data_IF_445908030534
#
_entry.id   IF_445908030534
#
_cell.length_a   1.000
_cell.length_b   1.000
_cell.length_c   1.000
_cell.angle_alpha   90.00
_cell.angle_beta   90.00
_cell.angle_gamma   90.00
#
_symmetry.space_group_name_H-M   'P 1'
#
loop_
_entity.id
_entity.type
_entity.pdbx_description
1 polymer ?
#
# COMPACT_ATOMS: atom_id res chain seq x y z
N UNK A 1 -30.04 20.97 25.63
CA UNK A 1 -30.64 20.65 24.06
C UNK A 1 -30.25 20.14 23.45
N UNK A 2 -30.80 19.87 22.17
CA UNK A 2 -30.09 19.19 20.84
C UNK A 2 -28.65 19.82 20.31
N UNK A 3 -28.36 19.94 19.67
CA UNK A 3 -26.63 21.02 19.09
C UNK A 3 -27.24 20.67 17.28
N UNK A 4 -26.52 21.93 16.37
CA UNK A 4 -26.81 22.19 15.18
C UNK A 4 -25.00 22.09 14.76
N UNK A 5 -24.77 21.60 13.50
CA UNK A 5 -23.74 21.58 12.59
C UNK A 5 -24.35 22.49 11.28
N UNK A 6 -23.44 23.53 11.48
CA UNK A 6 -23.53 24.44 10.25
C UNK A 6 -22.38 24.75 9.30
N UNK A 7 -22.62 24.74 8.37
CA UNK A 7 -22.00 24.85 7.67
C UNK A 7 -22.07 25.71 6.33
N UNK A 8 -20.05 25.17 5.00
CA UNK A 8 -21.00 25.75 3.61
C UNK A 8 -19.45 25.90 2.81
N UNK A 9 -20.25 24.63 1.58
CA UNK A 9 -19.36 24.40 0.90
C UNK A 9 -18.38 25.28 0.10
N UNK A 10 -17.00 25.06 0.33
CA UNK A 10 -16.25 26.35 -0.41
C UNK A 10 -15.39 25.23 -1.44
N UNK A 11 -15.16 26.32 -2.14
CA UNK A 11 -13.91 26.11 -3.30
C UNK A 11 -12.49 26.63 -2.64
N UNK A 12 -11.72 25.04 -3.03
CA UNK A 12 -10.60 25.36 -2.25
C UNK A 12 -9.30 26.13 -2.52
N UNK A 13 -9.55 26.52 -3.78
CA UNK A 13 -8.53 26.89 -4.48
C UNK A 13 -8.54 28.27 -4.65
N UNK A 14 -8.85 29.01 -3.68
CA UNK A 14 -8.54 30.68 -3.58
C UNK A 14 -8.66 31.08 -2.02
N UNK A 15 -7.70 31.09 -0.88
CA UNK A 15 -7.37 31.04 0.19
C UNK A 15 -8.74 31.98 1.00
N UNK A 16 -8.89 32.85 0.45
CA UNK A 16 -10.07 33.82 1.02
C UNK A 16 -11.77 33.21 0.86
N UNK A 17 -11.87 32.62 2.22
CA UNK A 17 -13.42 32.29 2.76
C UNK A 17 -14.35 32.51 2.63
N UNK A 18 -15.00 33.84 2.48
CA UNK A 18 -16.02 34.27 2.38
C UNK A 18 -16.72 35.10 0.60
N UNK A 19 -15.62 34.69 -0.21
CA UNK A 19 -16.66 34.83 -1.60
C UNK A 19 -16.50 33.52 -2.37
N UNK A 20 -15.92 32.13 -1.99
CA UNK A 20 -15.82 31.25 -2.76
C UNK A 20 -16.70 29.77 -2.68
N UNK A 21 -18.05 30.45 -2.14
CA UNK A 21 -19.20 29.69 -2.06
C UNK A 21 -19.71 29.00 -3.21
N UNK A 22 -20.08 27.67 -2.98
CA UNK A 22 -20.21 26.82 -4.07
C UNK A 22 -21.88 26.32 -4.06
N UNK A 23 -22.34 26.87 -4.41
CA UNK A 23 -23.69 26.16 -5.04
C UNK A 23 -24.72 25.55 -5.60
N UNK A 24 -25.38 24.56 -5.80
CA UNK A 24 -26.00 23.67 -6.10
C UNK A 24 -25.20 22.22 -5.82
N UNK A 25 -24.81 22.10 -4.28
CA UNK A 25 -24.15 21.16 -3.64
C UNK A 25 -24.96 20.46 -2.88
N UNK A 26 -25.31 19.24 -2.66
CA UNK A 26 -26.05 18.29 -1.93
C UNK A 26 -25.34 18.05 -0.97
N UNK A 27 -25.68 17.94 0.16
CA UNK A 27 -25.13 18.02 1.63
C UNK A 27 -25.71 16.65 1.97
N UNK A 28 -25.24 15.61 3.29
CA UNK A 28 -25.51 14.49 3.45
C UNK A 28 -24.91 14.38 4.66
N UNK A 29 -25.10 13.45 5.83
CA UNK A 29 -24.39 13.34 6.89
C UNK A 29 -24.32 11.86 7.49
N UNK A 30 -23.42 11.43 8.16
CA UNK A 30 -23.30 9.88 8.70
C UNK A 30 -23.09 10.11 10.45
N UNK A 31 -24.00 10.43 11.15
CA UNK A 31 -23.65 9.57 12.47
C UNK A 31 -22.50 8.24 12.90
N UNK A 32 -21.89 8.42 13.69
CA UNK A 32 -21.22 7.38 15.14
C UNK A 32 -21.57 6.80 15.68
N UNK A 33 -23.41 7.39 15.98
CA UNK A 33 -24.01 6.57 16.82
C UNK A 33 -25.10 5.65 16.31
N UNK A 34 -25.14 6.18 14.69
CA UNK A 34 -25.90 5.54 13.19
C UNK A 34 -27.36 6.12 13.69
N UNK A 35 -27.81 7.45 13.83
CA UNK A 35 -28.86 8.60 14.27
C UNK A 35 -28.98 9.07 12.82
N UNK A 36 -29.61 9.11 12.25
CA UNK A 36 -30.52 10.29 11.22
C UNK A 36 -30.84 11.63 11.29
N UNK A 37 -29.86 12.46 10.99
CA UNK A 37 -30.56 13.67 10.78
C UNK A 37 -30.52 14.32 10.06
N UNK A 38 -31.66 15.27 9.89
CA UNK A 38 -31.91 16.19 8.63
C UNK A 38 -31.39 17.20 8.27
N UNK A 39 -30.47 17.50 6.88
CA UNK A 39 -29.97 18.56 6.32
C UNK A 39 -30.97 19.80 5.67
N UNK A 40 -30.81 20.87 6.07
CA UNK A 40 -31.92 21.97 5.23
C UNK A 40 -30.81 22.83 4.72
N UNK A 41 -30.68 23.87 3.80
CA UNK A 41 -30.44 24.94 3.27
C UNK A 41 -30.40 25.81 3.85
N UNK A 42 -29.79 27.26 3.22
CA UNK A 42 -30.25 28.52 4.03
C UNK A 42 -29.87 29.64 2.54
N UNK A 43 -31.07 30.65 3.05
CA UNK A 43 -30.76 31.83 2.14
C UNK A 43 -30.27 32.76 2.65
N UNK A 44 -29.29 33.87 2.25
CA UNK A 44 -28.81 34.84 2.30
C UNK A 44 -28.90 35.58 3.66
N UNK A 45 -30.33 35.74 4.01
CA UNK A 45 -30.77 36.12 5.14
C UNK A 45 -30.74 35.05 6.42
N UNK A 46 -29.83 33.88 6.28
CA UNK A 46 -30.15 32.66 7.17
C UNK A 46 -31.23 32.43 7.57
N UNK A 47 -32.28 32.28 7.19
CA UNK A 47 -33.50 31.95 7.22
C UNK A 47 -33.13 30.58 6.25
N UNK A 48 -34.13 29.08 6.71
CA UNK A 48 -34.06 27.88 6.09
C UNK A 48 -34.98 27.86 4.77
N UNK A 49 -34.21 27.68 3.93
CA UNK A 49 -34.44 27.58 2.05
C UNK A 49 -35.86 26.38 1.87
N UNK A 50 -36.73 26.86 2.34
CA UNK A 50 -37.93 25.81 2.01
C UNK A 50 -37.99 25.01 0.58
N UNK A 51 -37.92 23.84 0.76
CA UNK A 51 -37.87 23.00 -0.87
C UNK A 51 -36.50 22.78 -1.33
N UNK A 52 -35.47 23.53 -1.26
CA UNK A 52 -34.23 23.60 -1.68
C UNK A 52 -33.54 22.42 -1.35
N UNK A 53 -32.94 21.56 -2.86
CA UNK A 53 -32.67 19.97 -2.43
C UNK A 53 -31.09 20.38 -2.04
N UNK A 54 -30.57 21.14 -2.67
CA UNK A 54 -28.86 21.70 -2.56
C UNK A 54 -28.48 23.07 -2.01
N UNK A 55 -27.32 22.98 -1.58
CA UNK A 55 -26.79 24.57 -1.30
C UNK A 55 -27.11 25.88 -2.38
N UNK A 56 -27.87 26.90 -2.17
CA UNK A 56 -27.96 28.43 -2.68
C UNK A 56 -26.73 28.69 -3.40
N UNK A 57 -26.59 29.36 -4.28
CA UNK A 57 -25.32 30.04 -4.82
C UNK A 57 -24.35 30.60 -3.38
N UNK A 58 -24.97 31.17 -2.07
CA UNK A 58 -24.45 30.88 -0.73
C UNK A 58 -23.62 29.92 0.06
N UNK A 59 -24.02 28.43 -0.69
CA UNK A 59 -23.14 27.49 -0.29
C UNK A 59 -23.49 26.88 1.64
N UNK A 60 -24.59 27.90 2.41
CA UNK A 60 -24.65 27.26 3.29
C UNK A 60 -25.62 26.13 3.23
N UNK A 61 -25.49 25.71 4.74
CA UNK A 61 -26.46 24.41 5.26
C UNK A 61 -26.75 24.40 6.97
N UNK A 62 -27.37 23.39 7.66
CA UNK A 62 -27.18 23.07 8.43
C UNK A 62 -28.19 22.06 8.85
N UNK A 63 -26.93 20.69 9.57
CA UNK A 63 -27.50 19.44 10.26
C UNK A 63 -28.16 20.14 11.69
N UNK A 64 -29.43 19.56 11.43
CA UNK A 64 -30.23 19.50 12.41
C UNK A 64 -30.08 18.56 13.72
N UNK A 65 -30.64 19.08 15.03
CA UNK A 65 -30.78 17.94 16.14
C UNK A 65 -30.04 17.10 16.48
N UNK A 66 -28.64 17.75 16.39
CA UNK A 66 -27.44 16.54 16.15
C UNK A 66 -27.28 16.61 17.96
N UNK A 67 -27.31 15.44 18.26
CA UNK A 67 -27.35 14.45 19.76
C UNK A 67 -26.00 15.42 20.29
N UNK A 68 -26.22 15.62 21.71
CA UNK A 68 -24.41 15.67 22.52
C UNK A 68 -23.41 14.78 22.22
N UNK A 69 -22.39 14.87 22.16
CA UNK A 69 -21.69 14.39 22.07
C UNK A 69 -21.40 13.15 20.57
N UNK A 70 -22.28 13.04 19.89
CA UNK A 70 -22.48 12.52 18.88
C UNK A 70 -21.47 13.00 17.51
N UNK A 71 -20.56 12.47 17.09
CA UNK A 71 -19.27 12.66 15.80
C UNK A 71 -20.30 12.17 14.42
N UNK A 72 -20.61 13.37 13.81
CA UNK A 72 -21.23 13.68 12.77
C UNK A 72 -19.88 13.73 11.50
N UNK A 73 -20.10 12.72 10.34
CA UNK A 73 -19.47 13.35 9.13
C UNK A 73 -20.14 13.44 8.08
N UNK A 74 -20.16 15.41 7.94
CA UNK A 74 -20.94 15.23 6.75
C UNK A 74 -20.03 15.43 5.26
N UNK A 75 -20.66 15.13 4.44
CA UNK A 75 -20.13 14.72 3.08
C UNK A 75 -20.98 15.44 1.79
N UNK A 76 -20.46 15.79 1.01
CA UNK A 76 -20.74 17.09 0.00
C UNK A 76 -21.04 16.21 -1.19
N UNK A 77 -21.52 16.46 -2.03
CA UNK A 77 -21.98 16.12 -3.75
C UNK A 77 -22.28 17.11 -4.63
N UNK A 78 -21.36 17.54 -5.60
CA UNK A 78 -21.71 17.94 -6.60
C UNK A 78 -21.39 17.94 -8.31
N UNK A 79 -22.01 17.93 -9.29
CA UNK A 79 -21.13 17.30 -10.63
C UNK A 79 -20.02 18.29 -10.83
N UNK A 80 -19.32 17.21 -11.15
CA UNK A 80 -17.83 18.08 -11.59
C UNK A 80 -16.68 18.64 -10.76
N UNK A 81 -17.17 18.18 -9.05
CA UNK A 81 -16.69 18.36 -8.00
C UNK A 81 -16.03 17.40 -7.18
N UNK A 82 -14.87 17.89 -6.30
CA UNK A 82 -14.93 16.54 -5.60
C UNK A 82 -14.42 17.63 -4.51
N UNK A 83 -15.26 16.71 -3.10
CA UNK A 83 -15.70 17.38 -2.00
C UNK A 83 -14.48 16.42 -0.78
N UNK A 84 -14.25 16.87 0.59
CA UNK A 84 -13.32 15.76 1.63
C UNK A 84 -14.47 16.27 2.19
N UNK A 85 -14.84 15.11 3.06
CA UNK A 85 -15.85 15.34 4.01
C UNK A 85 -14.94 15.75 5.31
N UNK A 86 -16.11 16.37 6.54
CA UNK A 86 -15.46 16.47 7.48
C UNK A 86 -16.27 15.69 8.95
N UNK A 87 -15.61 15.70 9.69
CA UNK A 87 -16.54 15.24 11.06
C UNK A 87 -16.53 16.49 12.23
N UNK A 88 -17.67 16.31 12.87
CA UNK A 88 -17.81 17.54 13.31
C UNK A 88 -18.43 17.19 14.81
N UNK A 89 -18.52 17.26 16.19
CA UNK A 89 -18.92 17.06 17.40
C UNK A 89 -20.31 17.73 17.40
N UNK A 90 -21.26 16.91 18.14
CA UNK A 90 -22.83 17.94 18.19
C UNK A 90 -22.61 18.59 19.58
N UNK A 91 -23.06 19.43 20.34
CA UNK A 91 -22.73 20.12 21.49
C UNK A 91 -24.32 20.71 22.17
N UNK A 92 -24.83 20.53 23.16
CA UNK A 92 -25.94 21.14 23.63
C UNK A 92 -26.38 22.41 23.89
N UNK A 93 -27.11 22.53 22.72
CA UNK A 93 -27.82 23.81 22.50
C UNK A 93 -26.39 24.78 21.90
N UNK A 94 -25.26 24.04 21.40
CA UNK A 94 -24.86 24.74 20.86
C UNK A 94 -24.88 25.04 19.25
N UNK A 95 -23.75 25.36 18.36
CA UNK A 95 -23.63 25.57 16.90
C UNK A 95 -22.37 25.41 16.79
N UNK A 96 -21.70 23.95 15.80
CA UNK A 96 -20.62 23.42 15.63
C UNK A 96 -20.22 24.37 14.30
N UNK A 97 -19.86 24.97 13.89
CA UNK A 97 -19.35 25.64 12.70
C UNK A 97 -17.76 24.56 11.77
N UNK A 98 -18.33 24.16 10.69
CA UNK A 98 -16.84 23.88 9.88
C UNK A 98 -17.60 23.87 8.45
N UNK A 99 -16.32 23.90 7.84
CA UNK A 99 -16.89 24.50 5.80
C UNK A 99 -16.30 22.68 5.04
N UNK A 100 -16.87 22.57 4.60
CA UNK A 100 -16.66 21.27 3.63
C UNK A 100 -16.62 22.15 2.36
N UNK A 101 -14.90 21.63 1.88
CA UNK A 101 -13.76 22.67 1.17
C UNK A 101 -14.33 21.27 -0.14
N UNK A 102 -14.16 21.54 -1.00
CA UNK A 102 -13.73 21.21 -2.52
C UNK A 102 -12.74 21.60 -3.89
N UNK A 103 -12.53 20.87 -4.64
CA UNK A 103 -12.19 21.42 -6.27
C UNK A 103 -13.17 21.03 -6.99
N UNK A 104 -13.27 22.43 -7.72
CA UNK A 104 -13.51 21.83 -9.29
C UNK A 104 -13.02 21.27 -10.52
N UNK A 105 -13.21 20.20 -10.49
CA UNK A 105 -12.65 19.79 -11.78
C UNK A 105 -11.92 18.57 -10.84
N UNK A 106 -12.81 17.20 -10.47
CA UNK A 106 -11.99 15.48 -10.31
C UNK A 106 -11.22 15.33 -11.09
N UNK A 107 -10.34 13.67 -11.07
CA UNK A 107 -9.40 13.27 -12.00
C UNK A 107 -10.97 12.35 -12.44
N UNK A 108 -10.64 12.25 -14.18
CA UNK A 108 -11.46 10.87 -14.62
C UNK A 108 -10.70 9.82 -14.71
N UNK A 109 -10.93 8.44 -14.47
CA UNK A 109 -10.39 7.21 -14.62
C UNK A 109 -11.02 6.38 -15.80
N UNK A 110 -11.06 6.13 -16.69
CA UNK A 110 -11.49 5.52 -17.55
C UNK A 110 -10.90 3.72 -17.34
N UNK A 111 -11.62 2.78 -17.33
CA UNK A 111 -10.84 1.44 -17.25
C UNK A 111 -12.08 0.27 -17.70
N UNK A 112 -11.84 -0.76 -18.70
CA UNK A 112 -12.37 -1.58 -19.25
C UNK A 112 -12.76 -2.77 -18.34
N UNK A 113 -14.00 -3.63 -18.62
CA UNK A 113 -14.64 -4.90 -18.10
C UNK A 113 -14.71 -5.61 -18.72
N UNK A 114 -13.85 -7.16 -18.69
CA UNK A 114 -14.23 -8.07 -19.22
C UNK A 114 -14.18 -9.46 -18.83
N UNK A 115 -15.09 -10.54 -19.21
CA UNK A 115 -14.55 -11.90 -18.66
C UNK A 115 -13.77 -12.32 -18.49
N UNK A 116 -13.47 -13.44 -17.97
CA UNK A 116 -12.61 -14.30 -17.44
C UNK A 116 -11.45 -14.91 -19.29
N UNK A 117 -12.78 -14.61 -20.59
CA UNK A 117 -11.79 -14.78 -21.78
C UNK A 117 -11.50 -14.12 -22.85
N UNK A 118 -11.35 -12.55 -21.51
CA UNK A 118 -11.42 -11.53 -22.17
C UNK A 118 -12.78 -10.52 -23.38
N UNK A 119 -13.45 -11.60 -23.43
CA UNK A 119 -14.79 -10.59 -23.53
C UNK A 119 -15.35 -9.13 -23.17
N UNK A 120 -15.47 -8.10 -23.80
CA UNK A 120 -16.07 -7.26 -22.80
C UNK A 120 -17.33 -7.23 -22.44
N UNK A 121 -17.72 -6.92 -20.88
CA UNK A 121 -18.91 -6.80 -20.29
C UNK A 121 -19.35 -5.66 -20.42
N UNK A 122 -20.26 -5.54 -21.01
CA UNK A 122 -21.89 -4.20 -20.75
C UNK A 122 -22.17 -4.18 -19.62
N UNK A 123 -23.03 -2.95 -19.27
CA UNK A 123 -24.01 -2.79 -17.99
C UNK A 123 -23.03 -3.11 -16.84
N UNK A 124 -21.88 -3.57 -16.88
CA UNK A 124 -20.97 -3.41 -15.10
C UNK A 124 -21.04 -1.98 -14.57
N UNK A 125 -21.17 -1.94 -13.20
CA UNK A 125 -21.31 -0.50 -12.68
C UNK A 125 -19.78 -0.50 -11.84
N UNK A 126 -19.16 0.56 -12.02
CA UNK A 126 -17.96 0.74 -12.01
C UNK A 126 -18.26 2.10 -10.97
N UNK A 127 -17.93 2.10 -9.44
CA UNK A 127 -17.82 2.83 -8.38
C UNK A 127 -16.98 2.96 -7.34
N UNK A 128 -16.87 4.47 -7.09
CA UNK A 128 -16.00 4.59 -6.04
C UNK A 128 -16.71 4.21 -4.89
N UNK A 129 -15.91 3.31 -4.31
CA UNK A 129 -16.19 2.39 -2.99
C UNK A 129 -16.26 3.41 -1.70
N UNK A 130 -15.14 3.96 -1.39
CA UNK A 130 -15.81 4.86 -0.41
C UNK A 130 -17.09 6.04 -0.75
N UNK A 131 -17.41 6.77 -2.13
CA UNK A 131 -18.36 7.44 -2.15
C UNK A 131 -19.22 6.75 -3.59
N UNK A 132 -20.02 5.98 -3.22
CA UNK A 132 -21.09 4.91 -4.28
C UNK A 132 -21.36 5.96 -5.05
N UNK A 133 -22.19 7.29 -4.79
CA UNK A 133 -22.77 8.16 -5.62
C UNK A 133 -21.85 8.56 -7.02
N UNK A 134 -20.46 8.67 -7.00
CA UNK A 134 -19.53 8.52 -8.00
C UNK A 134 -19.61 6.99 -8.57
N UNK A 135 -20.32 6.88 -9.81
CA UNK A 135 -20.59 5.68 -10.56
C UNK A 135 -20.11 5.72 -12.01
N UNK A 136 -20.18 4.86 -12.72
CA UNK A 136 -20.07 4.83 -14.35
C UNK A 136 -20.84 3.29 -14.73
N UNK A 137 -21.14 3.31 -16.07
CA UNK A 137 -21.63 1.93 -16.42
C UNK A 137 -20.89 1.29 -17.43
N UNK A 138 -20.33 0.57 -17.60
CA UNK A 138 -19.89 -0.14 -18.67
C UNK A 138 -20.49 0.03 -20.26
N UNK A 139 -19.84 0.84 -21.19
CA UNK A 139 -20.17 0.30 -22.64
C UNK A 139 -20.54 -1.07 -23.06
N UNK A 140 -20.31 -0.93 -24.66
CA UNK A 140 -20.94 -2.25 -25.29
C UNK A 140 -19.40 -3.10 -25.80
N UNK A 141 -18.38 -1.98 -25.18
CA UNK A 141 -16.76 -2.11 -25.47
C UNK A 141 -16.48 -2.56 -23.89
N UNK A 142 -17.32 -2.84 -22.94
CA UNK A 142 -16.64 -2.94 -21.56
C UNK A 142 -15.82 -1.41 -21.02
N UNK A 143 -16.16 -0.47 -21.53
CA UNK A 143 -15.03 0.74 -20.96
C UNK A 143 -16.46 1.31 -20.35
N UNK A 144 -15.78 1.80 -19.01
CA UNK A 144 -16.70 2.47 -17.91
C UNK A 144 -15.51 3.63 -17.35
N UNK A 145 -16.36 4.98 -17.66
CA UNK A 145 -15.63 6.49 -17.12
C UNK A 145 -15.42 6.84 -16.38
N UNK A 146 -15.13 6.86 -14.89
CA UNK A 146 -15.68 7.70 -13.70
C UNK A 146 -15.04 9.12 -13.79
N UNK A 147 -15.93 10.27 -13.35
CA UNK A 147 -15.35 11.00 -13.70
C UNK A 147 -15.44 12.29 -11.87
N UNK A 148 -14.82 12.97 -12.00
CA UNK A 148 -14.62 13.47 -10.27
C UNK A 148 -14.43 13.06 -9.05
N UNK A 149 -13.50 12.08 -9.51
CA UNK A 149 -12.68 11.67 -8.30
C UNK A 149 -11.62 12.50 -7.63
N UNK A 150 -11.66 12.55 -6.15
CA UNK A 150 -11.10 12.91 -5.58
C UNK A 150 -9.39 12.61 -6.08
N UNK A 151 -8.45 13.94 -5.99
CA UNK A 151 -6.92 13.81 -6.34
C UNK A 151 -6.57 13.62 -4.82
N UNK A 152 -5.26 12.90 -4.76
CA UNK A 152 -4.46 12.69 -3.75
C UNK A 152 -4.74 12.39 -2.29
N UNK A 153 -5.84 11.22 -2.81
CA UNK A 153 -6.71 10.63 -1.59
C UNK A 153 -6.48 9.11 -1.87
N UNK A 154 -6.41 8.39 -0.83
CA UNK A 154 -6.52 7.03 -1.05
C UNK A 154 -8.04 6.67 -1.48
N UNK A 155 -8.20 5.93 -2.53
CA UNK A 155 -9.50 5.25 -2.99
C UNK A 155 -9.63 4.25 -3.23
N UNK A 156 -10.28 2.87 -3.58
CA UNK A 156 -10.46 2.10 -3.78
C UNK A 156 -12.27 2.11 -5.32
N UNK A 157 -11.79 1.45 -6.51
CA UNK A 157 -12.47 1.15 -7.02
C UNK A 157 -13.48 -0.06 -6.92
N UNK A 158 -15.03 -0.26 -6.81
CA UNK A 158 -15.72 -0.96 -6.89
C UNK A 158 -16.41 -2.06 -8.04
N UNK A 159 -15.90 -2.80 -8.66
CA UNK A 159 -16.82 -3.17 -10.11
C UNK A 159 -17.76 -4.14 -9.62
N UNK A 160 -19.33 -4.04 -10.27
CA UNK A 160 -20.60 -5.11 -9.92
C UNK A 160 -21.07 -5.61 -10.80
N UNK A 161 -21.58 -6.94 -11.39
CA UNK A 161 -22.80 -6.66 -11.93
C UNK A 161 -23.19 -8.40 -11.35
N UNK A 162 -24.81 -8.28 -11.48
CA UNK A 162 -25.32 -9.21 -10.83
C UNK A 162 -24.63 -10.87 -10.98
N UNK A 163 -25.01 -11.55 -10.67
CA UNK A 163 -24.03 -13.28 -11.45
C UNK A 163 -22.57 -13.04 -10.97
N UNK A 164 -21.88 -11.82 -10.58
CA UNK A 164 -20.62 -12.15 -10.69
C UNK A 164 -19.72 -11.78 -9.06
N UNK A 165 -18.64 -11.80 -8.62
CA UNK A 165 -18.17 -11.23 -7.29
C UNK A 165 -18.33 -10.12 -7.55
N UNK A 166 -17.72 -9.28 -6.45
CA UNK A 166 -17.69 -8.02 -6.96
C UNK A 166 -16.19 -7.88 -6.74
N UNK A 167 -15.62 -6.94 -7.50
CA UNK A 167 -14.38 -7.13 -7.69
C UNK A 167 -13.91 -5.79 -7.05
N UNK A 168 -12.65 -5.56 -6.71
CA UNK A 168 -12.33 -4.11 -6.01
C UNK A 168 -10.68 -3.92 -6.86
N UNK A 169 -10.58 -3.05 -6.93
CA UNK A 169 -8.89 -2.20 -6.89
C UNK A 169 -8.20 -2.52 -5.77
N UNK A 170 -6.91 -2.40 -5.89
CA UNK A 170 -6.21 -2.14 -4.94
C UNK A 170 -6.43 -1.00 -4.22
N UNK A 171 -5.60 -0.09 -2.95
CA UNK A 171 -5.57 1.07 -2.50
C UNK A 171 -5.00 1.74 -3.39
N UNK A 172 -5.43 2.91 -4.11
CA UNK A 172 -4.68 4.00 -5.38
C UNK A 172 -5.06 5.53 -4.77
N UNK A 173 -4.01 6.55 -5.20
CA UNK A 173 -3.82 7.85 -5.13
C UNK A 173 -4.02 8.23 -6.71
N UNK A 174 -4.80 9.21 -7.29
CA UNK A 174 -5.21 9.54 -8.09
C UNK A 174 -4.20 11.05 -8.36
N UNK A 175 -3.15 10.75 -9.26
CA UNK A 175 -2.74 12.42 -9.50
C UNK A 175 -2.84 13.49 -10.93
N UNK A 176 -4.12 12.77 -11.40
CA UNK A 176 -4.91 13.18 -12.56
C UNK A 176 -5.80 12.01 -13.16
N UNK A 177 -5.95 12.70 -14.63
CA UNK A 177 -6.92 12.05 -15.75
C UNK A 177 -5.69 10.82 -15.74
N UNK A 178 -6.71 9.82 -15.73
CA UNK A 178 -5.91 8.44 -17.07
C UNK A 178 -6.65 7.89 -17.94
N UNK A 179 -6.89 8.20 -19.06
CA UNK A 179 -7.74 7.21 -19.71
C UNK A 179 -7.63 5.59 -20.14
N UNK A 180 -6.83 5.09 -19.70
CA UNK A 180 -6.46 3.73 -19.73
C UNK A 180 -5.79 3.53 -18.31
N UNK A 181 -7.06 3.06 -17.18
CA UNK A 181 -6.52 2.69 -16.06
C UNK A 181 -6.28 0.72 -16.14
N UNK A 182 -6.27 0.42 -17.20
CA UNK A 182 -5.93 -1.37 -17.11
C UNK A 182 -8.08 -1.75 -17.53
N UNK A 183 -7.95 -3.05 -17.13
CA UNK A 183 -8.72 -4.11 -17.37
C UNK A 183 -9.35 -4.66 -15.58
N UNK A 184 -10.87 -4.79 -15.19
CA UNK A 184 -10.97 -5.73 -14.32
C UNK A 184 -11.57 -7.26 -15.06
N UNK A 185 -11.42 -8.24 -14.66
CA UNK A 185 -12.14 -9.39 -14.75
C UNK A 185 -13.22 -9.71 -13.76
N UNK A 186 -14.40 -10.04 -14.49
CA UNK A 186 -15.41 -10.62 -13.72
C UNK A 186 -15.88 -12.05 -13.43
N UNK A 187 -15.77 -12.20 -12.18
CA UNK A 187 -15.86 -13.95 -11.96
C UNK A 187 -16.91 -14.34 -11.84
N UNK A 188 -17.72 -15.69 -11.76
CA UNK A 188 -19.23 -15.52 -11.44
C UNK A 188 -19.41 -15.75 -9.90
N UNK A 189 -18.46 -16.17 -9.34
CA UNK A 189 -18.18 -16.31 -8.12
C UNK A 189 -16.59 -17.23 -7.11
N UNK A 190 -16.12 -16.57 -6.46
CA UNK A 190 -15.04 -17.31 -5.86
C UNK A 190 -14.97 -18.87 -5.89
N UNK A 191 -15.77 -18.74 -4.84
CA UNK A 191 -15.58 -20.46 -4.24
C UNK A 191 -15.91 -21.49 -5.63
N UNK A 192 -16.67 -20.71 -6.81
CA UNK A 192 -16.98 -21.85 -8.19
C UNK A 192 -15.55 -21.85 -8.82
N UNK A 193 -15.19 -20.88 -8.41
CA UNK A 193 -13.73 -20.86 -9.41
C UNK A 193 -12.42 -21.26 -8.77
N UNK A 194 -12.09 -21.01 -7.20
CA UNK A 194 -10.99 -21.38 -6.87
C UNK A 194 -10.85 -22.10 -5.75
N UNK A 195 -12.14 -22.32 -5.25
CA UNK A 195 -12.40 -22.85 -3.87
C UNK A 195 -12.45 -21.92 -2.58
N UNK A 196 -12.63 -20.50 -2.66
CA UNK A 196 -12.09 -19.78 -1.56
C UNK A 196 -13.72 -19.87 -1.15
N UNK A 197 -13.06 -20.04 -0.02
CA UNK A 197 -14.32 -20.24 1.54
C UNK A 197 -15.27 -19.16 1.57
N UNK A 198 -16.58 -19.91 2.26
CA UNK A 198 -17.16 -18.37 2.30
C UNK A 198 -17.62 -17.25 3.38
N UNK A 199 -18.02 -16.62 2.86
CA UNK A 199 -17.26 -15.21 3.15
C UNK A 199 -15.95 -14.85 3.68
N UNK A 200 -14.71 -15.14 2.60
CA UNK A 200 -13.84 -15.36 2.74
C UNK A 200 -13.67 -14.27 1.31
N UNK A 201 -12.41 -13.26 0.82
CA UNK A 201 -12.18 -12.59 -0.28
C UNK A 201 -10.56 -13.06 -0.68
N UNK A 202 -10.69 -13.12 -2.10
CA UNK A 202 -9.47 -13.38 -2.65
C UNK A 202 -8.58 -12.00 -2.94
N UNK A 203 -7.28 -12.47 -3.43
CA UNK A 203 -6.63 -11.08 -4.52
C UNK A 203 -5.97 -11.96 -5.48
N UNK A 204 -5.85 -11.38 -6.65
CA UNK A 204 -5.59 -11.97 -7.64
C UNK A 204 -5.15 -10.43 -8.78
N UNK A 205 -3.86 -11.04 -9.97
CA UNK A 205 -3.03 -10.51 -10.67
C UNK A 205 -2.14 -11.03 -10.99
N UNK A 206 -1.55 -10.01 -11.71
CA UNK A 206 -0.55 -11.03 -12.63
C UNK A 206 0.57 -9.74 -11.98
N UNK A 207 2.02 -10.53 -11.99
CA UNK A 207 3.38 -10.10 -12.07
C UNK A 207 3.26 -10.08 -13.35
N UNK A 208 3.95 -8.64 -13.78
CA UNK A 208 4.57 -7.91 -15.05
C UNK A 208 5.70 -6.80 -14.90
N UNK A 209 5.96 -6.68 -16.42
CA UNK A 209 7.14 -5.79 -16.60
C UNK A 209 6.28 -4.74 -16.62
N UNK A 210 7.39 -4.13 -15.85
CA UNK A 210 6.84 -2.62 -16.07
C UNK A 210 6.80 -1.53 -17.07
N UNK A 211 8.14 -1.50 -17.86
CA UNK A 211 8.65 -1.90 -19.14
C UNK A 211 7.40 -1.55 -20.09
N UNK A 212 6.72 -2.54 -20.25
CA UNK A 212 6.08 -3.23 -21.31
C UNK A 212 4.67 -3.61 -21.11
N UNK A 213 4.56 -4.09 -19.97
CA UNK A 213 3.16 -4.75 -19.33
C UNK A 213 3.26 -6.19 -20.26
N UNK A 214 3.95 -6.51 -20.49
CA UNK A 214 4.15 -7.88 -20.62
C UNK A 214 4.44 -9.20 -19.32
N UNK A 215 3.92 -10.24 -19.00
CA UNK A 215 3.72 -11.19 -18.45
C UNK A 215 4.77 -11.49 -17.79
N UNK A 216 5.38 -12.06 -16.29
CA UNK A 216 6.79 -12.44 -15.74
C UNK A 216 6.28 -13.66 -15.14
N UNK A 217 7.63 -14.83 -15.88
CA UNK A 217 7.46 -16.61 -15.18
C UNK A 217 8.72 -16.58 -14.23
N UNK A 218 8.72 -16.85 -13.37
CA UNK A 218 9.46 -17.43 -12.23
C UNK A 218 9.24 -16.51 -10.57
N UNK A 219 8.27 -16.11 -11.17
CA UNK A 219 8.46 -15.14 -9.86
C UNK A 219 7.45 -15.36 -8.69
N UNK A 220 7.70 -15.42 -7.53
CA UNK A 220 7.44 -16.15 -5.99
C UNK A 220 6.57 -14.82 -5.49
N UNK A 221 5.30 -14.91 -5.44
CA UNK A 221 4.49 -13.74 -4.85
C UNK A 221 4.18 -14.10 -3.20
N UNK A 222 4.52 -13.17 -2.40
CA UNK A 222 4.90 -13.34 -1.05
C UNK A 222 3.51 -12.28 -0.69
N UNK A 223 2.87 -12.57 0.85
CA UNK A 223 2.23 -11.70 1.17
C UNK A 223 1.77 -11.48 2.71
N UNK A 224 1.72 -10.24 3.36
CA UNK A 224 1.94 -9.84 4.48
C UNK A 224 0.44 -8.93 4.85
N UNK A 225 -0.41 -9.83 6.28
CA UNK A 225 -1.68 -9.29 6.83
C UNK A 225 -1.32 -7.60 7.74
N UNK A 226 -2.18 -6.90 7.78
CA UNK A 226 -1.90 -6.04 8.87
C UNK A 226 -2.53 -6.64 10.07
N UNK A 227 -3.23 -7.51 10.12
CA UNK A 227 -3.36 -8.36 11.55
C UNK A 227 -2.74 -9.47 11.64
N UNK A 228 -1.22 -9.93 11.15
CA UNK A 228 -0.83 -10.58 11.66
C UNK A 228 -1.04 -12.23 10.86
N UNK A 229 -1.64 -12.36 10.47
CA UNK A 229 -2.81 -13.49 9.26
C UNK A 229 -2.10 -14.24 8.45
N UNK A 230 -1.69 -15.47 8.21
CA UNK A 230 -0.58 -16.29 7.00
C UNK A 230 -1.95 -16.70 6.26
N UNK A 231 -1.52 -16.34 4.74
CA UNK A 231 -2.54 -16.38 4.26
C UNK A 231 -1.67 -17.12 2.44
N UNK A 232 -2.12 -18.16 2.25
CA UNK A 232 -2.12 -18.92 1.58
C UNK A 232 -1.73 -18.36 0.21
N UNK A 233 -0.73 -18.47 -1.31
CA UNK A 233 -0.78 -18.23 -2.20
C UNK A 233 -0.33 -18.73 -3.27
N UNK A 234 -1.08 -19.16 -4.10
CA UNK A 234 -1.13 -20.23 -5.42
C UNK A 234 -1.17 -19.17 -6.21
N UNK A 235 -0.61 -20.00 -7.73
CA UNK A 235 -0.45 -19.54 -9.07
C UNK A 235 -1.82 -20.34 -9.99
N UNK A 236 -1.81 -19.40 -10.77
CA UNK A 236 -3.33 -19.69 -12.09
C UNK A 236 -2.66 -20.39 -13.52
N UNK A 237 -3.57 -21.44 -13.80
CA UNK A 237 -3.09 -21.69 -15.16
C UNK A 237 -4.01 -20.58 -15.84
N UNK A 238 -3.86 -21.23 -17.45
CA UNK A 238 -4.01 -19.99 -18.16
C UNK A 238 -5.88 -19.86 -18.32
N UNK A 239 -6.60 -21.07 -17.74
CA UNK A 239 -7.91 -21.48 -17.79
C UNK A 239 -8.35 -21.25 -16.53
N UNK A 240 -7.50 -20.45 -15.67
CA UNK A 240 -7.72 -19.82 -14.23
C UNK A 240 -7.78 -20.93 -13.25
N UNK A 241 -7.45 -21.85 -13.65
CA UNK A 241 -7.52 -23.19 -12.73
C UNK A 241 -5.99 -23.13 -11.64
N UNK A 242 -6.47 -23.27 -10.18
CA UNK A 242 -4.91 -23.72 -9.75
C UNK A 242 -3.91 -24.49 -9.92
N UNK A 243 -2.89 -24.23 -10.00
CA UNK A 243 -1.46 -24.88 -10.28
C UNK A 243 -1.15 -25.86 -9.16
N UNK A 244 -1.46 -26.66 -9.06
CA UNK A 244 -1.29 -27.63 -7.87
C UNK A 244 0.11 -27.82 -7.79
N UNK A 245 0.78 -27.67 -6.77
CA UNK A 245 2.39 -27.57 -6.50
C UNK A 245 2.97 -26.79 -7.03
N UNK A 246 2.91 -25.17 -7.92
CA UNK A 246 3.48 -24.40 -8.23
C UNK A 246 4.07 -23.18 -6.95
N UNK A 247 5.36 -23.04 -7.35
CA UNK A 247 5.89 -22.38 -5.98
C UNK A 247 6.11 -20.95 -6.54
N UNK A 248 5.78 -20.87 -8.08
CA UNK A 248 5.97 -19.24 -8.75
C UNK A 248 5.11 -19.31 -9.80
N UNK A 249 5.25 -17.92 -10.60
CA UNK A 249 4.82 -17.72 -11.81
C UNK A 249 4.96 -18.39 -12.81
N UNK A 250 3.80 -19.19 -13.51
CA UNK A 250 4.04 -19.12 -15.23
C UNK A 250 4.23 -18.27 -16.11
N UNK A 251 4.37 -18.91 -17.73
CA UNK A 251 4.77 -17.76 -18.49
C UNK A 251 3.40 -16.93 -18.52
N UNK A 252 2.09 -17.03 -17.47
CA UNK A 252 1.33 -16.47 -17.99
C UNK A 252 1.23 -15.03 -16.51
N UNK A 253 1.96 -15.26 -15.72
CA UNK A 253 2.55 -14.29 -15.16
C UNK A 253 1.57 -14.39 -13.62
N UNK A 254 0.10 -15.32 -13.41
CA UNK A 254 -1.08 -15.26 -12.70
C UNK A 254 -0.79 -15.35 -11.32
N UNK A 255 -0.88 -14.82 -10.15
CA UNK A 255 -1.22 -15.27 -8.89
C UNK A 255 -2.41 -15.55 -8.42
N UNK A 256 -2.44 -15.62 -7.19
CA UNK A 256 -3.90 -15.99 -6.26
C UNK A 256 -3.67 -15.88 -5.13
N UNK A 257 -4.06 -14.85 -4.04
CA UNK A 257 -3.73 -15.46 -2.34
C UNK A 257 -4.84 -15.41 -2.04
N UNK A 258 -5.40 -16.86 -0.68
CA UNK A 258 -6.33 -17.08 -0.69
C UNK A 258 -6.95 -16.93 0.47
N UNK A 259 -8.58 -17.04 0.64
CA UNK A 259 -9.14 -17.01 1.78
C UNK A 259 -8.79 -15.80 2.65
N UNK A 260 -8.31 -14.46 2.41
CA UNK A 260 -8.09 -13.59 3.09
C UNK A 260 -9.60 -13.41 3.95
N UNK A 261 -9.31 -12.98 5.04
CA UNK A 261 -10.24 -12.60 6.20
C UNK A 261 -11.04 -11.45 5.48
N UNK A 262 -12.29 -10.78 6.11
CA UNK A 262 -12.48 -9.48 5.30
C UNK A 262 -12.55 -8.42 6.02
N UNK A 263 -11.65 -7.22 5.78
CA UNK A 263 -11.50 -6.43 6.59
C UNK A 263 -9.74 -6.29 6.96
N UNK A 264 -9.59 -7.39 6.42
CA UNK A 264 -7.50 -7.71 6.94
C UNK A 264 -7.09 -6.70 5.46
N UNK A 265 -5.86 -6.08 5.86
CA UNK A 265 -5.28 -5.42 5.02
C UNK A 265 -4.10 -6.37 4.46
N UNK A 266 -3.53 -6.64 3.23
CA UNK A 266 -2.69 -7.37 3.01
C UNK A 266 -2.17 -6.86 1.66
N UNK A 267 -0.66 -6.52 2.23
CA UNK A 267 0.34 -6.03 1.24
C UNK A 267 1.09 -6.91 0.43
N UNK A 268 0.85 -7.58 -0.92
CA UNK A 268 1.42 -8.17 -1.35
C UNK A 268 2.54 -7.98 -2.73
N UNK A 269 3.20 -8.57 -2.36
CA UNK A 269 4.76 -8.39 -3.57
C UNK A 269 5.37 -9.69 -4.09
N UNK A 270 6.31 -9.48 -4.86
CA UNK A 270 6.18 -10.83 -5.91
C UNK A 270 8.25 -10.85 -5.33
N UNK A 271 9.05 -12.08 -6.10
CA UNK A 271 10.36 -11.88 -5.35
C UNK A 271 10.91 -12.55 -6.80
N UNK A 272 11.83 -12.14 -7.06
CA UNK A 272 12.36 -12.44 -8.64
C UNK A 272 14.35 -12.47 -8.99
N UNK A 273 15.19 -13.07 -8.61
CA UNK A 273 16.31 -12.40 -8.89
C UNK A 273 16.69 -11.43 -9.88
N UNK A 274 17.34 -10.35 -9.83
CA UNK A 274 17.43 -9.21 -10.66
C UNK A 274 16.31 -8.59 -10.96
N UNK A 275 15.20 -8.46 -10.29
CA UNK A 275 14.10 -7.95 -10.29
C UNK A 275 13.53 -6.89 -8.65
N UNK A 276 13.22 -5.76 -8.69
CA UNK A 276 12.42 -5.19 -8.04
C UNK A 276 10.95 -4.77 -8.41
N UNK A 277 10.50 -5.39 -7.81
CA UNK A 277 8.93 -4.91 -7.34
C UNK A 277 7.98 -3.78 -6.83
N UNK A 278 6.90 -3.40 -7.00
CA UNK A 278 6.22 -2.39 -6.45
C UNK A 278 5.17 -2.95 -5.31
N UNK A 279 4.98 -2.99 -4.25
CA UNK A 279 4.46 -3.60 -3.60
C UNK A 279 3.13 -2.93 -3.73
N UNK A 280 1.73 -3.95 -3.50
CA UNK A 280 0.32 -3.19 -3.43
C UNK A 280 -0.62 -4.05 -2.05
N UNK A 281 -1.21 -2.94 -1.82
CA UNK A 281 -1.62 -3.41 -0.76
C UNK A 281 -3.53 -3.53 -1.06
N UNK A 282 -4.33 -4.15 -0.35
CA UNK A 282 -5.67 -4.75 -0.78
C UNK A 282 -6.36 -4.79 0.63
N UNK A 283 -7.12 -4.09 0.72
CA UNK A 283 -7.76 -4.68 1.70
C UNK A 283 -9.55 -5.33 1.30
N UNK A 284 -9.08 -6.67 1.65
CA UNK A 284 -9.61 -7.96 1.63
C UNK A 284 -11.59 -7.78 1.90
N UNK A 285 -12.38 -7.88 1.32
CA UNK A 285 -13.35 -7.54 1.34
C UNK A 285 -14.37 -9.18 1.53
N UNK A 286 -15.70 -9.22 2.01
CA UNK A 286 -16.36 -11.03 1.59
C UNK A 286 -16.91 -11.15 0.54
N UNK A 287 -16.63 -12.48 0.06
CA UNK A 287 -17.22 -13.00 -1.14
C UNK A 287 -16.97 -12.09 -2.46
N UNK A 288 -15.44 -11.41 -2.66
CA UNK A 288 -15.05 -10.64 -3.34
C UNK A 288 -13.74 -10.77 -3.88
N UNK A 289 -13.62 -10.36 -4.81
CA UNK A 289 -12.06 -10.58 -5.32
C UNK A 289 -10.93 -8.87 -5.61
N UNK A 290 -10.46 -8.71 -5.08
CA UNK A 290 -9.25 -7.81 -5.35
C UNK A 290 -8.65 -7.79 -6.29
N UNK A 291 -8.12 -7.33 -7.22
CA UNK A 291 -7.23 -6.87 -8.42
C UNK A 291 -6.51 -6.10 -8.48
N UNK A 292 -4.99 -6.36 -8.60
CA UNK A 292 -3.93 -5.52 -9.33
C UNK A 292 -2.91 -6.13 -9.61
N UNK A 293 -2.23 -5.42 -10.43
CA UNK A 293 -0.84 -6.32 -10.80
C UNK A 293 0.63 -5.72 -9.90
N UNK A 294 1.35 -6.64 -9.59
CA UNK A 294 2.32 -6.41 -9.14
C UNK A 294 3.56 -6.07 -10.29
N UNK A 295 3.93 -5.21 -10.69
CA UNK A 295 4.66 -4.75 -12.00
C UNK A 295 6.02 -5.05 -10.79
N UNK A 296 7.07 -5.04 -12.01
CA UNK A 296 8.19 -5.26 -11.69
C UNK A 296 9.50 -4.63 -13.07
N UNK A 297 10.67 -3.97 -12.62
CA UNK A 297 11.17 -3.65 -13.27
C UNK A 297 12.66 -4.48 -12.63
N UNK A 298 13.60 -4.68 -13.99
CA UNK A 298 14.48 -5.62 -13.80
C UNK A 298 15.49 -4.97 -13.33
N UNK A 299 16.37 -5.01 -12.27
CA UNK A 299 17.38 -4.16 -11.69
C UNK A 299 18.76 -3.63 -12.62
N UNK A 300 18.75 -2.42 -12.66
CA UNK A 300 19.62 -1.73 -13.44
C UNK A 300 21.04 -2.07 -12.20
N UNK A 301 21.17 -1.90 -11.36
CA UNK A 301 22.04 -2.05 -9.94
C UNK A 301 21.63 -3.45 -8.98
N UNK A 302 22.31 -4.07 -8.67
CA UNK A 302 22.23 -5.07 -7.84
C UNK A 302 21.81 -4.12 -5.94
N UNK A 303 20.64 -4.65 -5.67
CA UNK A 303 20.94 -4.36 -4.49
C UNK A 303 20.12 -5.17 -3.10
N UNK A 304 20.69 -4.76 -2.08
CA UNK A 304 19.83 -5.80 -0.78
C UNK A 304 19.70 -5.03 0.32
N UNK A 305 18.44 -5.38 0.92
CA UNK A 305 18.23 -4.74 2.28
C UNK A 305 18.23 -5.80 2.76
N UNK A 306 18.62 -5.37 4.39
CA UNK A 306 19.04 -6.56 5.64
C UNK A 306 17.84 -6.08 7.12
N UNK A 307 17.84 -7.19 7.30
CA UNK A 307 17.35 -6.48 8.78
C UNK A 307 18.27 -7.57 9.88
N UNK A 308 18.88 -6.46 11.04
CA UNK A 308 19.73 -7.40 12.05
C UNK A 308 18.85 -7.04 13.21
N UNK A 309 19.09 -8.05 14.23
CA UNK A 309 19.00 -7.67 14.90
C UNK A 309 20.09 -7.01 16.42
N UNK A 310 19.88 -5.78 16.78
CA UNK A 310 20.46 -5.22 17.60
C UNK A 310 20.87 -5.46 18.81
N UNK A 311 22.08 -5.02 19.56
CA UNK A 311 22.53 -5.37 20.36
C UNK A 311 22.07 -5.62 21.94
N UNK A 312 20.75 -4.23 21.84
CA UNK A 312 19.85 -4.52 23.09
C UNK A 312 18.92 -5.81 22.69
N UNK A 313 18.15 -6.63 23.84
CA UNK A 313 16.88 -7.18 23.25
C UNK A 313 15.77 -6.91 22.11
N UNK A 314 15.56 -5.47 22.17
CA UNK A 314 14.36 -4.73 21.33
C UNK A 314 14.50 -4.10 20.16
N UNK A 315 16.14 -3.93 19.83
CA UNK A 315 16.11 -2.93 18.43
C UNK A 315 16.53 -3.79 17.07
N UNK A 316 16.63 -3.24 16.36
CA UNK A 316 16.45 -3.75 15.14
C UNK A 316 16.95 -3.05 14.26
N UNK A 317 17.79 -3.36 13.32
CA UNK A 317 18.67 -2.22 12.31
C UNK A 317 18.61 -2.55 10.87
N UNK A 318 18.53 -1.78 10.03
CA UNK A 318 18.20 -2.33 9.13
C UNK A 318 19.52 -1.38 7.97
N UNK A 319 20.03 -2.18 7.27
CA UNK A 319 21.01 -2.01 6.15
C UNK A 319 20.92 -2.25 4.85
N UNK A 320 20.99 -1.35 4.09
CA UNK A 320 20.86 -0.88 2.33
C UNK A 320 21.65 -1.02 1.93
N UNK A 321 22.00 -1.96 0.60
CA UNK A 321 23.63 -1.74 -0.44
C UNK A 321 22.97 -1.39 -1.62
N UNK A 322 23.52 -1.12 -2.27
CA UNK A 322 22.85 -1.21 -3.92
C UNK A 322 24.87 -1.04 -4.14
N UNK A 323 24.89 -2.47 -5.20
CA UNK A 323 26.57 -2.03 -6.20
C UNK A 323 26.88 -1.59 -7.31
N UNK A 324 27.97 -0.95 -7.37
CA UNK A 324 27.72 0.24 -8.53
C UNK A 324 29.23 -0.10 -8.78
N UNK A 325 30.02 -1.11 -9.49
CA UNK A 325 30.93 -1.22 -9.73
C UNK A 325 31.49 -0.40 -10.52
N UNK A 326 30.94 0.40 -11.56
CA UNK A 326 31.28 1.32 -12.72
C UNK A 326 31.69 2.58 -12.15
N UNK A 327 30.91 2.99 -10.74
CA UNK A 327 30.70 4.16 -10.34
C UNK A 327 29.63 5.36 -11.01
N UNK A 328 28.49 4.74 -11.45
CA UNK A 328 28.25 5.43 -12.34
C UNK A 328 26.72 6.10 -11.93
N UNK A 329 26.39 5.88 -10.66
CA UNK A 329 25.59 6.86 -9.45
C UNK A 329 26.10 7.87 -9.07
N UNK A 330 25.15 8.92 -9.28
CA UNK A 330 25.42 10.04 -8.85
C UNK A 330 24.77 10.01 -7.89
N UNK A 331 23.46 9.62 -7.31
CA UNK A 331 22.96 9.87 -6.15
C UNK A 331 22.11 8.77 -5.69
N UNK A 332 22.00 8.36 -4.59
CA UNK A 332 20.74 7.56 -4.01
C UNK A 332 19.85 7.96 -2.89
N UNK A 333 19.07 8.30 -3.16
CA UNK A 333 17.81 8.74 -1.91
C UNK A 333 16.78 8.01 -1.35
N UNK A 334 17.24 7.33 -0.17
CA UNK A 334 16.25 6.66 0.42
C UNK A 334 15.15 7.01 0.66
N UNK A 335 13.86 6.38 1.12
CA UNK A 335 12.45 6.80 1.93
C UNK A 335 11.74 5.14 2.24
N UNK A 336 11.16 4.77 3.68
CA UNK A 336 10.99 4.06 4.24
C UNK A 336 10.54 3.86 5.49
N UNK A 337 10.34 2.14 5.87
CA UNK A 337 9.72 2.21 7.44
C UNK A 337 11.72 2.80 8.72
N UNK A 338 11.01 3.28 9.50
CA UNK A 338 12.12 3.66 10.03
C UNK A 338 12.40 5.04 9.50
N UNK A 339 12.47 5.49 8.22
CA UNK A 339 12.91 6.90 8.26
C UNK A 339 11.96 7.88 7.78
N UNK A 340 12.24 8.70 8.77
CA UNK A 340 11.59 10.17 9.25
C UNK A 340 11.65 11.12 8.00
N UNK A 341 12.85 11.19 7.69
CA UNK A 341 13.37 12.66 6.47
C UNK A 341 13.65 11.44 5.51
N UNK A 342 13.60 11.92 4.36
CA UNK A 342 14.64 11.24 3.28
C UNK A 342 16.07 10.54 3.66
N UNK A 343 16.67 9.92 3.68
CA UNK A 343 18.32 9.85 3.82
C UNK A 343 18.99 9.73 2.54
N UNK A 344 20.36 9.80 2.37
CA UNK A 344 21.16 9.58 1.14
C UNK A 344 22.19 8.43 1.77
N UNK A 345 22.26 7.89 0.72
CA UNK A 345 23.27 6.44 0.79
C UNK A 345 24.92 7.11 0.41
N UNK A 346 25.78 6.35 1.01
CA UNK A 346 27.05 7.12 0.61
C UNK A 346 27.85 5.71 0.19
N UNK A 347 28.70 6.28 -1.21
CA UNK A 347 29.34 5.50 -1.81
C UNK A 347 30.49 5.38 -1.02
N UNK A 348 30.93 3.67 -1.07
CA UNK A 348 31.95 3.10 -0.29
C UNK A 348 32.88 2.58 -1.87
N UNK A 349 33.97 3.24 -1.74
CA UNK A 349 34.85 3.24 -2.80
C UNK A 349 35.77 1.55 -2.95
N UNK A 350 35.73 1.33 -2.17
CA UNK A 350 36.61 -0.43 -1.58
C UNK A 350 35.61 -0.92 -1.58
N UNK A 351 34.48 -1.18 -1.44
CA UNK A 351 32.97 -2.07 -1.41
C UNK A 351 32.53 -1.63 -3.10
N UNK A 352 32.80 -0.91 -3.61
CA UNK A 352 32.34 -0.52 -4.42
C UNK A 352 30.54 -0.02 -5.17
N UNK A 353 30.12 -0.07 -3.88
CA UNK A 353 29.03 -0.04 -3.69
C UNK A 353 28.46 1.07 -2.58
N UNK A 354 27.03 1.28 -2.74
CA UNK A 354 26.29 2.76 -1.65
C UNK A 354 25.80 1.90 -0.69
N UNK A 355 26.02 2.40 0.47
CA UNK A 355 25.13 2.36 1.67
C UNK A 355 24.70 3.58 2.85
N UNK A 356 23.52 2.76 3.56
CA UNK A 356 23.29 4.27 4.51
C UNK A 356 24.50 3.53 5.81
N UNK A 357 25.14 4.93 5.69
CA UNK A 357 25.77 5.52 6.96
C UNK A 357 26.08 4.72 8.35
N UNK A 358 24.48 6.03 8.48
CA UNK A 358 23.70 5.65 10.26
C UNK A 358 22.72 4.79 9.67
N UNK A 359 23.04 3.45 10.54
CA UNK A 359 21.53 2.28 10.88
C UNK A 359 20.36 2.54 10.38
N UNK A 360 19.37 2.41 10.48
CA UNK A 360 18.19 2.37 10.08
C UNK A 360 17.40 2.07 11.79
N UNK A 361 16.82 2.42 12.36
CA UNK A 361 16.72 1.70 14.02
C UNK A 361 15.16 1.76 13.93
N UNK A 362 14.80 0.45 14.74
CA UNK A 362 13.80 0.18 15.20
C UNK A 362 13.46 -0.36 16.71
N UNK A 363 12.81 0.52 17.63
CA UNK A 363 12.54 0.62 18.69
C UNK A 363 12.19 -1.20 19.29
N UNK A 364 11.22 -1.92 18.38
CA UNK A 364 11.08 -3.39 18.23
C UNK A 364 11.37 -3.65 16.93
N UNK A 365 10.78 -4.92 17.27
CA UNK A 365 10.60 -5.86 15.58
C UNK A 365 9.80 -5.03 14.88
N UNK A 366 9.94 -4.60 13.69
CA UNK A 366 9.58 -4.00 12.61
C UNK A 366 8.28 -5.72 12.40
N UNK A 367 7.15 -4.67 11.21
CA UNK A 367 6.23 -5.91 11.10
C UNK A 367 6.74 -6.33 9.38
N UNK A 368 7.01 -7.07 9.06
CA UNK A 368 7.77 -7.16 7.91
C UNK A 368 6.70 -7.48 6.80
N UNK A 369 6.85 -7.35 5.60
CA UNK A 369 8.35 -6.79 5.14
C UNK A 369 8.25 -5.20 4.96
N UNK A 370 9.63 -4.50 5.57
CA UNK A 370 10.30 -3.59 5.32
C UNK A 370 10.31 -3.05 3.74
N UNK A 371 9.72 -2.38 3.16
CA UNK A 371 9.75 -1.72 1.77
C UNK A 371 10.72 -0.47 1.72
N UNK A 372 11.87 -0.55 1.44
CA UNK A 372 13.02 0.83 1.29
C UNK A 372 12.54 0.78 -0.43
N UNK A 373 12.14 2.33 -0.37
CA UNK A 373 11.96 3.28 -2.09
C UNK A 373 12.99 4.09 -2.37
N UNK A 374 13.86 3.81 -3.16
CA UNK A 374 14.94 4.21 -3.83
C UNK A 374 14.35 4.93 -5.23
N UNK A 375 15.57 6.31 -4.95
CA UNK A 375 15.46 7.11 -6.06
C UNK A 375 17.33 7.33 -6.39
N UNK A 376 17.64 6.48 -7.62
CA UNK A 376 18.47 6.77 -8.04
C UNK A 376 18.88 7.32 -9.29
N UNK A 377 19.61 8.38 -8.52
CA UNK A 377 20.21 9.21 -10.36
C UNK A 377 21.83 9.12 -10.64
N UNK A 378 21.66 8.62 -11.79
CA UNK A 378 22.81 7.91 -12.36
C UNK A 378 23.61 9.57 -12.98
N UNK A 379 25.40 9.73 -13.03
CA UNK A 379 25.72 11.03 -13.18
C UNK A 379 25.79 11.47 -15.14
N UNK A 380 24.82 12.82 -14.64
CA UNK A 380 24.39 13.33 -16.44
C UNK A 380 22.99 12.99 -16.33
N UNK A 381 22.46 12.46 -15.81
CA UNK A 381 21.16 11.52 -16.03
C UNK A 381 20.24 12.15 -15.53
N UNK A 382 18.61 12.88 -16.08
CA UNK A 382 17.82 14.15 -15.93
C UNK A 382 16.55 13.27 -14.87
N UNK A 383 16.61 12.05 -15.45
CA UNK A 383 15.41 11.10 -14.98
C UNK A 383 15.62 10.21 -13.80
N UNK A 384 15.39 10.41 -12.78
CA UNK A 384 16.04 9.25 -12.00
C UNK A 384 15.09 7.93 -12.32
N UNK A 385 15.92 6.69 -11.82
CA UNK A 385 15.45 5.42 -11.46
C UNK A 385 14.86 5.14 -10.25
N UNK A 386 13.74 4.75 -10.73
CA UNK A 386 12.89 4.08 -9.11
C UNK A 386 13.18 2.66 -8.78
N UNK A 387 14.04 1.88 -7.46
CA UNK A 387 14.68 0.69 -7.13
C UNK A 387 13.56 0.84 -5.64
N UNK A 388 12.79 -0.57 -5.30
CA UNK A 388 12.62 -1.18 -4.34
C UNK A 388 13.73 -2.12 -3.46
N UNK A 389 14.07 -2.13 -2.25
CA UNK A 389 14.60 -3.12 -1.83
C UNK A 389 13.65 -3.72 -0.57
N UNK A 390 13.92 -5.06 -0.22
CA UNK A 390 12.66 -5.62 0.32
C UNK A 390 13.90 -6.07 1.87
N UNK A 391 13.05 -6.36 2.75
CA UNK A 391 13.72 -7.23 4.32
C UNK A 391 11.99 -7.90 4.29
N UNK A 392 12.27 -9.37 4.06
CA UNK A 392 10.95 -10.45 4.19
C UNK A 392 11.26 -11.36 5.06
N UNK A 393 12.89 -11.49 5.96
CA UNK A 393 13.05 -11.94 7.13
C UNK A 393 14.31 -11.06 7.86
N UNK A 394 13.90 -11.46 9.48
CA UNK A 394 15.07 -10.92 10.43
C UNK A 394 16.31 -11.75 9.56
N UNK A 395 17.46 -11.17 8.91
CA UNK A 395 18.58 -12.21 8.34
C UNK A 395 19.72 -11.99 9.61
N UNK A 396 19.74 -13.09 10.62
CA UNK A 396 20.26 -13.39 11.72
C UNK A 396 20.68 -11.98 12.44
N UNK A 397 20.97 -12.82 14.20
CA UNK A 397 21.58 -11.91 14.92
C UNK A 397 22.83 -11.58 14.73
N UNK A 398 23.70 -10.15 14.83
CA UNK A 398 25.26 -10.43 14.69
C UNK A 398 25.78 -11.33 15.92
N UNK A 399 26.56 -12.62 15.44
CA UNK A 399 27.27 -13.21 16.01
C UNK A 399 26.63 -14.17 15.99
N UNK A 400 25.83 -14.06 15.75
CA UNK A 400 24.85 -15.98 15.75
C UNK A 400 25.45 -16.44 14.54
N UNK A 401 26.47 -17.34 14.52
CA UNK A 401 27.33 -18.01 13.50
C UNK A 401 26.13 -19.18 12.88
N UNK A 402 25.58 -20.08 13.40
CA UNK A 402 25.28 -20.93 13.40
C UNK A 402 23.84 -20.64 13.20
N UNK A 403 23.43 -19.73 13.16
CA UNK A 403 21.75 -19.42 12.26
C UNK A 403 20.53 -19.84 13.04
N UNK A 404 21.00 -20.46 14.46
CA UNK A 404 20.03 -20.66 15.34
C UNK A 404 19.12 -19.58 15.73
N UNK A 405 19.51 -18.14 16.00
CA UNK A 405 18.96 -16.98 16.34
C UNK A 405 19.68 -16.89 17.55
N UNK A 406 20.54 -17.27 18.65
CA UNK A 406 20.94 -17.22 20.00
C UNK A 406 22.31 -17.34 19.96
N UNK A 407 23.09 -15.46 20.84
CA UNK A 407 24.19 -15.69 19.87
C UNK A 407 24.90 -16.48 21.59
N UNK A 408 25.20 -16.83 21.61
CA UNK A 408 26.35 -17.68 22.55
C UNK A 408 27.65 -18.67 22.19
N UNK A 409 28.33 -19.21 23.33
CA UNK A 409 29.26 -20.12 23.07
C UNK A 409 29.64 -20.87 21.91
N UNK A 410 28.42 -21.55 21.47
CA UNK A 410 28.06 -22.33 20.24
C UNK A 410 28.92 -21.54 18.83
N UNK A 411 28.74 -20.06 18.97
CA UNK A 411 28.78 -19.20 17.34
C UNK A 411 30.02 -19.01 17.91
N UNK A 412 30.42 -18.29 19.44
CA UNK A 412 32.39 -18.05 19.71
C UNK A 412 33.36 -19.24 18.65
N UNK A 413 32.50 -20.56 19.04
CA UNK A 413 33.39 -21.69 18.88
C UNK A 413 33.31 -21.91 17.45
N UNK A 414 32.48 -21.84 17.04
CA UNK A 414 32.53 -22.03 15.25
C UNK A 414 33.45 -20.91 14.54
N UNK A 415 33.00 -20.00 15.14
CA UNK A 415 33.94 -18.32 14.77
C UNK A 415 35.54 -18.93 14.71
N UNK A 416 35.62 -19.07 15.93
CA UNK A 416 37.33 -19.52 16.32
C UNK A 416 37.68 -20.65 15.22
N UNK A 417 36.62 -22.06 14.71
CA UNK A 417 37.09 -22.86 14.67
C UNK A 417 37.26 -22.52 12.89
N UNK A 418 36.40 -21.76 12.54
CA UNK A 418 36.57 -21.13 10.66
C UNK A 418 37.76 -19.92 10.79
N UNK A 419 38.41 -19.38 11.94
CA UNK A 419 39.53 -18.35 12.12
C UNK A 419 40.69 -19.84 11.86
N UNK A 420 40.83 -20.84 12.65
CA UNK A 420 41.32 -21.77 12.35
C UNK A 420 41.74 -22.75 10.66
N UNK A 421 40.56 -22.30 10.15
CA UNK A 421 40.41 -23.42 9.05
C UNK A 421 39.81 -24.78 9.18
N UNK A 422 39.71 -24.75 10.25
CA UNK A 422 39.05 -26.17 10.91
C UNK A 422 37.61 -26.45 11.48
N UNK A 423 36.40 -25.86 10.33
CA UNK A 423 34.85 -26.49 10.57
C UNK A 423 34.78 -27.66 10.44
N UNK A 424 34.07 -27.90 11.65
CA UNK A 424 33.23 -29.24 11.91
C UNK A 424 32.66 -29.43 10.32
N UNK A 425 32.57 -30.94 10.20
CA UNK A 425 32.08 -31.10 8.86
C UNK A 425 30.68 -31.05 8.72
N UNK A 426 29.79 -30.77 8.22
CA UNK A 426 28.15 -30.33 8.49
C UNK A 426 27.67 -28.97 9.07
N UNK A 427 28.76 -28.09 9.94
CA UNK A 427 28.66 -26.98 10.26
C UNK A 427 28.25 -25.93 9.53
N UNK A 428 26.97 -25.33 9.35
CA UNK A 428 26.74 -24.41 8.58
C UNK A 428 27.14 -23.05 9.30
N UNK A 429 27.81 -22.10 8.61
CA UNK A 429 28.76 -20.90 8.82
C UNK A 429 27.71 -19.96 8.00
N UNK A 430 26.97 -18.86 8.66
CA UNK A 430 26.53 -17.64 8.13
C UNK A 430 27.13 -16.20 7.92
N UNK A 431 27.65 -16.24 6.84
CA UNK A 431 28.43 -14.96 6.62
C UNK A 431 27.90 -13.60 7.13
N UNK A 432 26.23 -13.89 7.10
CA UNK A 432 25.62 -12.97 7.73
C UNK A 432 26.09 -12.10 9.41
N UNK A 433 26.84 -13.38 10.18
CA UNK A 433 27.23 -13.37 11.43
C UNK A 433 28.62 -12.36 11.63
N UNK A 434 28.62 -12.00 10.49
CA UNK A 434 30.41 -10.96 10.15
C UNK A 434 29.85 -10.03 11.28
N UNK A 435 30.75 -9.37 11.93
CA UNK A 435 30.69 -7.70 13.24
C UNK A 435 31.02 -6.84 12.21
N UNK A 436 32.73 -7.34 12.10
CA UNK A 436 33.30 -6.19 11.39
C UNK A 436 33.18 -5.85 9.77
N UNK A 437 32.45 -7.01 9.41
CA UNK A 437 31.96 -6.48 7.44
C UNK A 437 33.44 -6.39 6.72
N UNK A 438 34.27 -7.49 6.85
CA UNK A 438 35.22 -8.10 6.38
C UNK A 438 34.45 -8.85 4.91
N UNK A 439 33.39 -9.33 5.27
CA UNK A 439 32.87 -10.74 4.64
C UNK A 439 33.44 -12.26 4.56
N UNK A 440 33.94 -12.12 5.70
CA UNK A 440 34.60 -13.85 6.75
C UNK A 440 34.07 -13.74 8.48
N UNK A 441 33.83 -14.90 8.68
CA UNK A 441 34.10 -15.16 9.79
C UNK A 441 35.40 -15.52 10.31
N UNK A 442 35.44 -15.12 11.19
CA UNK A 442 36.76 -15.08 11.96
C UNK A 442 37.02 -14.62 13.45
N UNK A 443 38.44 -14.24 13.71
CA UNK A 443 38.50 -13.72 15.77
C UNK A 443 37.62 -12.06 15.88
N UNK A 444 37.49 -11.80 14.82
CA UNK A 444 36.46 -10.35 15.11
C UNK A 444 35.43 -11.19 15.96
N UNK A 445 35.17 -11.75 14.69
CA UNK A 445 33.55 -12.33 15.10
C UNK A 445 33.30 -13.04 16.85
N UNK A 446 34.85 -13.86 17.50
CA UNK A 446 34.62 -14.70 18.05
C UNK A 446 34.93 -13.80 19.61
N UNK A 447 35.73 -12.47 19.11
CA UNK A 447 35.79 -11.71 19.81
C UNK A 447 34.43 -11.23 21.07
N UNK A 448 33.53 -10.58 19.59
CA UNK A 448 32.42 -9.87 19.70
C UNK A 448 31.64 -10.66 20.49
N UNK A 449 31.23 -11.80 19.91
CA UNK A 449 30.16 -12.78 21.23
C UNK A 449 31.01 -13.36 22.55
N UNK A 450 32.18 -13.32 22.75
CA UNK A 450 32.37 -13.52 23.95
C UNK A 450 32.43 -11.63 24.63
N UNK A 451 32.77 -10.67 24.58
CA UNK A 451 32.31 -9.39 24.60
C UNK A 451 30.98 -9.67 25.53
N UNK A 452 29.72 -9.44 23.97
CA UNK A 452 28.26 -9.66 24.47
C UNK A 452 27.80 -10.56 25.52
N UNK A 453 28.19 -11.61 25.89
CA UNK A 453 28.34 -12.64 26.68
C UNK A 453 28.80 -12.47 28.25
N UNK A 454 29.81 -11.68 28.53
CA UNK A 454 30.21 -11.05 29.24
C UNK A 454 29.95 -9.84 29.80
N UNK A 455 28.63 -9.53 28.94
CA UNK A 455 27.65 -8.19 29.76
C UNK A 455 28.70 -6.71 29.19
N UNK A 456 29.52 -6.84 28.71
CA UNK A 456 30.82 -5.43 28.60
C UNK A 456 30.64 -5.13 27.14
N UNK A 457 29.33 -5.22 26.08
CA UNK A 457 28.82 -5.10 24.98
C UNK A 457 27.15 -5.41 25.12
#
# INVERSE_FOLDING_TARGET
>A
GAGVIYGRAINNADSNNSTNAVGGVQVTCASDQGKAYEVVYLNDDYTVATGAAATLSNGRYLVLNVAPGDEVTVSARKEGWSFWSKTTIGYAGGVSHDYIYGNAGGASISMYVKDKNSAPIAGVTVRMAENPSLFATSDGNGKATLTNLPLDTPLTFEVMKTGYANTYSRHVTLTGNNSDWGTYYLFPGVNAVWGILEGKGAVTGWVKKEVDGSTLAGAQVTCVSAQGRKYAVAYLNNDLSIAAGAVATSSNGRFLILNVEPGDTVVATAQLTGWTFQPRAYTARANAVNQSNINGRQYKYQGTARLLHGMAPTNYLAYLRVDDPQAAIGSITVTGPGIASPISLTYDSQKQSWQNEDAIGFAAAPSLPLTYNLVITEQGVVTPLKQYLYVSGATGVRGDINGDGVVNLTDALLSLQAAMGNLPAGATVYTDADVDGDGRIGIPEALYILQSLSGLR
#
